data_IF_898736834769
#
_entry.id   IF_898736834769
#
_cell.length_a   1.000
_cell.length_b   1.000
_cell.length_c   1.000
_cell.angle_alpha   90.00
_cell.angle_beta   90.00
_cell.angle_gamma   90.00
#
_symmetry.space_group_name_H-M   'P 1'
#
loop_
_entity.id
_entity.type
_entity.pdbx_description
1 polymer ?
#
# COMPACT_ATOMS: atom_id res chain seq x y z
N UNK A 1 -12.71 4.13 -15.90
CA UNK A 1 -11.40 4.42 -15.79
C UNK A 1 -10.59 3.22 -16.12
N UNK A 2 -10.15 3.25 -17.23
CA UNK A 2 -9.14 2.14 -17.38
C UNK A 2 -7.41 1.84 -17.55
N UNK A 3 -7.23 1.36 -17.85
CA UNK A 3 -5.52 0.88 -17.53
C UNK A 3 -4.72 1.75 -18.37
N UNK A 4 -3.55 2.82 -18.11
CA UNK A 4 -2.97 3.57 -18.84
C UNK A 4 -1.47 2.93 -19.04
N UNK A 5 -0.94 2.81 -20.02
CA UNK A 5 0.34 2.36 -20.39
C UNK A 5 1.30 3.35 -20.40
N UNK A 6 1.29 4.77 -20.72
CA UNK A 6 1.89 5.14 -21.36
C UNK A 6 3.49 6.46 -20.52
N UNK A 7 3.52 5.49 -19.64
CA UNK A 7 4.42 6.18 -18.61
C UNK A 7 4.62 4.16 -17.61
N UNK A 8 4.35 3.21 -18.10
CA UNK A 8 4.84 2.27 -17.79
C UNK A 8 6.77 2.05 -18.29
N UNK A 9 7.52 1.34 -17.02
CA UNK A 9 9.12 1.52 -17.92
C UNK A 9 9.33 -0.01 -17.51
N UNK A 10 10.65 -0.69 -17.77
CA UNK A 10 11.62 -1.81 -16.88
C UNK A 10 11.38 -2.23 -15.56
N UNK A 11 10.77 -1.30 -14.69
CA UNK A 11 10.65 -1.26 -13.46
C UNK A 11 9.02 -0.95 -12.61
N UNK A 12 8.35 -0.71 -13.37
CA UNK A 12 7.33 0.22 -12.76
C UNK A 12 6.12 -0.35 -14.25
N UNK A 13 4.87 -0.47 -13.45
CA UNK A 13 3.98 -1.50 -14.31
C UNK A 13 3.00 -0.64 -14.34
N UNK A 14 2.13 -0.70 -15.56
CA UNK A 14 1.21 0.23 -16.07
C UNK A 14 -0.16 0.66 -14.77
N UNK A 15 -0.45 2.01 -14.89
CA UNK A 15 -1.49 2.27 -14.46
C UNK A 15 -3.16 1.41 -14.24
N UNK A 16 -3.45 0.69 -13.43
CA UNK A 16 -4.41 -0.19 -13.28
C UNK A 16 -5.09 0.02 -11.77
N UNK A 17 -6.35 0.62 -11.87
CA UNK A 17 -6.89 1.20 -10.28
C UNK A 17 -7.76 -0.27 -10.03
N UNK A 18 -7.49 -0.50 -8.97
CA UNK A 18 -8.55 -1.47 -7.58
C UNK A 18 -9.36 -1.47 -7.64
N UNK A 19 -10.51 -2.58 -7.86
CA UNK A 19 -12.26 -2.44 -8.12
C UNK A 19 -11.97 -2.03 -6.50
N UNK A 20 -13.78 -1.37 -6.82
CA UNK A 20 -14.08 -1.09 -5.50
C UNK A 20 -14.81 -2.27 -4.55
N UNK A 21 -15.23 -3.19 -4.94
CA UNK A 21 -14.92 -4.24 -4.12
C UNK A 21 -14.06 -5.35 -3.73
N UNK A 22 -12.98 -5.08 -3.88
CA UNK A 22 -11.66 -5.18 -3.62
C UNK A 22 -11.50 -4.69 -2.12
N UNK A 23 -11.69 -3.18 -2.30
CA UNK A 23 -11.09 -2.40 -1.50
C UNK A 23 -12.37 -2.07 -0.30
N UNK A 24 -14.17 -2.41 -0.60
CA UNK A 24 -14.99 -3.07 0.05
C UNK A 24 -14.59 -4.40 1.10
N UNK A 25 -14.09 -5.29 -0.04
CA UNK A 25 -13.82 -5.99 1.33
C UNK A 25 -12.40 -6.11 2.44
N UNK A 26 -11.69 -5.36 2.04
CA UNK A 26 -10.47 -5.05 2.82
C UNK A 26 -11.17 -3.99 4.00
N UNK A 27 -12.02 -3.54 3.70
CA UNK A 27 -12.75 -2.28 4.77
C UNK A 27 -13.68 -3.33 5.67
N UNK A 28 -13.97 -4.45 5.23
CA UNK A 28 -14.44 -5.53 5.90
C UNK A 28 -13.94 -6.10 6.89
N UNK A 29 -12.40 -6.49 7.06
CA UNK A 29 -11.36 -6.90 7.71
C UNK A 29 -11.09 -6.31 8.85
N UNK A 30 -11.69 -5.06 8.88
CA UNK A 30 -11.46 -3.82 10.16
C UNK A 30 -9.89 -3.45 10.24
N UNK A 31 -8.80 -3.66 9.35
CA UNK A 31 -7.36 -3.57 9.74
C UNK A 31 -7.28 -2.08 9.38
N UNK A 32 -8.13 -1.22 8.91
CA UNK A 32 -8.10 0.03 8.80
C UNK A 32 -9.27 0.58 10.23
N UNK A 33 -8.75 1.83 10.82
CA UNK A 33 -9.23 2.80 11.77
C UNK A 33 -9.13 4.38 11.19
N UNK A 34 -10.38 4.92 11.91
CA UNK A 34 -9.98 6.73 12.03
C UNK A 34 -8.69 6.98 12.45
N UNK A 35 -8.13 6.22 13.11
CA UNK A 35 -6.56 6.32 13.92
C UNK A 35 -5.47 5.60 12.82
N UNK A 36 -5.54 5.20 11.91
CA UNK A 36 -4.76 4.95 10.95
C UNK A 36 -4.60 5.55 10.02
N UNK A 37 -2.93 5.51 9.88
CA UNK A 37 -2.17 6.23 8.80
C UNK A 37 -1.69 5.56 7.42
N UNK A 38 -2.01 5.77 6.44
CA UNK A 38 -2.27 4.68 5.57
C UNK A 38 -1.19 5.10 4.11
N UNK A 39 -0.35 4.70 3.71
CA UNK A 39 0.49 4.63 2.41
C UNK A 39 -0.16 4.12 0.98
N UNK A 40 -0.06 4.60 0.41
CA UNK A 40 -0.73 3.97 -0.68
C UNK A 40 0.40 3.87 -1.77
N UNK A 41 1.18 3.10 -2.10
CA UNK A 41 2.62 3.24 -3.19
C UNK A 41 1.83 2.44 -4.86
N UNK A 42 2.16 3.70 -5.46
CA UNK A 42 1.78 3.92 -6.87
C UNK A 42 0.17 4.33 -6.98
N UNK A 43 0.06 5.36 -5.72
CA UNK A 43 -1.68 6.01 -5.91
C UNK A 43 -2.19 6.29 -6.97
N UNK A 44 -1.44 6.28 -8.82
CA UNK A 44 -1.91 6.75 -9.30
C UNK A 44 -2.85 7.89 -9.44
N UNK A 45 -4.29 7.83 -9.71
CA UNK A 45 -5.49 9.13 -9.62
C UNK A 45 -5.87 9.02 -7.74
N UNK A 46 -5.28 8.56 -7.26
CA UNK A 46 -5.99 8.04 -6.03
C UNK A 46 -7.10 7.43 -5.84
N UNK A 47 -7.48 6.64 -6.15
CA UNK A 47 -8.50 5.64 -5.64
C UNK A 47 -8.46 5.20 -4.44
N UNK A 48 -7.77 4.40 -4.55
CA UNK A 48 -7.65 3.61 -2.89
C UNK A 48 -7.46 4.61 -2.04
N UNK A 49 -7.01 6.12 -1.88
CA UNK A 49 -6.77 6.78 -0.69
C UNK A 49 -7.96 7.83 -0.94
N UNK A 50 -9.08 7.75 -1.27
CA UNK A 50 -10.25 8.36 -1.42
C UNK A 50 -11.03 7.50 -0.94
N UNK A 51 -10.98 6.19 -1.24
CA UNK A 51 -12.00 5.01 -0.80
C UNK A 51 -11.95 5.10 0.50
N UNK A 52 -10.58 4.24 1.35
CA UNK A 52 -9.81 3.48 2.23
C UNK A 52 -10.25 5.02 3.15
N UNK A 53 -9.92 6.36 2.82
CA UNK A 53 -9.92 7.35 3.74
C UNK A 53 -11.71 7.68 4.19
N UNK A 54 -12.77 7.51 2.94
CA UNK A 54 -13.56 7.82 2.88
C UNK A 54 -14.42 6.73 4.14
N UNK A 55 -14.31 5.63 3.47
CA UNK A 55 -14.85 4.33 4.41
C UNK A 55 -14.51 3.85 5.71
N UNK A 56 -13.38 4.45 6.56
CA UNK A 56 -12.83 3.95 7.61
C UNK A 56 -12.13 5.12 8.34
N UNK A 57 -12.04 6.32 7.90
CA UNK A 57 -12.01 7.64 8.77
C UNK A 57 -10.64 7.96 8.32
N UNK A 58 -9.92 6.82 8.00
CA UNK A 58 -8.20 6.79 8.17
C UNK A 58 -7.81 7.49 7.43
N UNK A 59 -6.07 8.66 7.88
CA UNK A 59 -5.68 9.40 6.91
C UNK A 59 -4.85 8.46 5.97
N UNK A 60 -4.92 9.01 4.66
CA UNK A 60 -4.04 8.41 3.26
C UNK A 60 -3.24 9.57 2.78
N UNK A 61 -2.29 8.96 2.75
CA UNK A 61 -1.06 9.11 1.77
C UNK A 61 -0.61 8.80 0.85
N UNK A 62 -0.77 8.74 -0.97
CA UNK A 62 -0.65 8.35 -1.90
C UNK A 62 0.68 9.20 -2.35
N UNK A 63 1.66 8.03 -2.88
CA UNK A 63 3.04 8.17 -3.83
C UNK A 63 2.92 7.67 -4.71
N UNK A 64 3.28 8.68 -5.73
CA UNK A 64 3.04 8.47 -7.58
C UNK A 64 4.14 9.24 -7.66
N UNK A 65 5.19 8.84 -8.54
CA UNK A 65 6.21 9.44 -9.34
C UNK A 65 5.68 10.28 -10.83
N UNK A 66 4.78 9.94 -10.74
CA UNK A 66 4.07 10.35 -12.40
C UNK A 66 3.54 11.79 -12.25
N UNK A 67 3.98 12.62 -12.69
CA UNK A 67 3.60 14.06 -11.87
C UNK A 67 2.11 14.53 -12.95
N UNK A 68 1.71 13.59 -13.74
CA UNK A 68 0.51 13.95 -14.36
C UNK A 68 -0.50 12.78 -13.95
N UNK A 69 -0.16 11.42 -13.15
CA UNK A 69 -0.67 10.74 -12.40
C UNK A 69 -1.53 11.87 -11.04
N UNK A 70 -0.62 12.66 -10.12
CA UNK A 70 -0.73 13.57 -8.99
C UNK A 70 -1.45 14.36 -9.62
N UNK A 71 -1.54 15.29 -10.85
CA UNK A 71 -2.30 16.30 -11.07
C UNK A 71 -3.64 15.73 -11.32
N UNK A 72 -4.09 14.86 -11.76
CA UNK A 72 -5.31 14.39 -11.52
C UNK A 72 -5.69 13.66 -10.16
N UNK A 73 -5.05 13.07 -9.88
CA UNK A 73 -5.54 12.64 -8.19
C UNK A 73 -5.53 14.15 -7.58
N UNK A 74 -5.13 15.20 -7.20
CA UNK A 74 -4.97 16.41 -7.21
C UNK A 74 -6.36 17.59 -7.35
N UNK A 75 -6.55 17.30 -8.65
CA UNK A 75 -8.16 17.48 -9.42
C UNK A 75 -9.38 16.45 -8.68
N UNK A 76 -9.46 15.43 -8.67
CA UNK A 76 -10.00 14.46 -7.41
C UNK A 76 -10.43 15.23 -6.65
N UNK A 77 -9.33 15.61 -5.82
CA UNK A 77 -9.45 15.75 -4.37
C UNK A 77 -9.99 16.93 -4.36
N UNK A 78 -10.43 18.11 -5.13
CA UNK A 78 -11.18 19.10 -4.96
C UNK A 78 -12.38 18.92 -5.50
N UNK A 79 -12.83 17.96 -5.84
CA UNK A 79 -14.34 17.03 -5.90
C UNK A 79 -14.72 16.37 -5.02
N UNK A 80 -13.62 16.28 -3.72
CA UNK A 80 -14.39 15.22 -3.09
C UNK A 80 -14.97 16.08 -2.38
N UNK A 81 -16.44 15.93 -1.43
CA UNK A 81 -17.07 16.92 -0.97
C UNK A 81 -17.22 16.57 0.70
N UNK A 82 -16.56 15.79 1.04
CA UNK A 82 -16.46 15.63 2.94
C UNK A 82 -15.50 14.35 2.94
N UNK A 83 -15.01 14.55 4.13
CA UNK A 83 -14.14 13.77 5.31
C UNK A 83 -12.95 12.84 4.51
N UNK A 84 -12.47 13.09 3.35
CA UNK A 84 -11.37 12.51 2.93
C UNK A 84 -10.11 12.88 3.36
N UNK A 85 -9.47 12.53 4.21
CA UNK A 85 -8.05 12.92 5.14
C UNK A 85 -6.99 12.78 4.27
N UNK A 86 -6.59 12.91 2.63
CA UNK A 86 -6.00 12.30 1.72
C UNK A 86 -5.00 13.36 1.20
N UNK A 87 -3.63 12.86 1.35
CA UNK A 87 -2.40 13.60 0.47
C UNK A 87 -2.20 12.99 -0.36
N UNK A 88 -1.26 13.89 -1.56
CA UNK A 88 -0.59 13.52 -2.48
C UNK A 88 0.65 13.47 -2.45
N UNK A 89 1.88 13.17 -2.93
CA UNK A 89 2.92 13.66 -2.88
C UNK A 89 3.48 12.82 -4.63
N UNK A 90 4.32 13.63 -5.10
CA UNK A 90 5.04 13.47 -6.46
C UNK A 90 6.80 12.92 -6.01
N UNK A 91 6.92 11.42 -5.94
CA UNK A 91 8.08 11.28 -5.54
C UNK A 91 8.13 9.53 -5.65
N UNK A 92 9.77 9.23 -6.02
CA UNK A 92 9.82 7.62 -6.30
C UNK A 92 9.38 7.20 -4.51
N UNK A 93 8.68 6.36 -4.67
CA UNK A 93 8.56 4.96 -3.76
C UNK A 93 9.54 4.30 -3.01
N UNK A 94 10.87 4.71 -3.47
CA UNK A 94 12.03 4.38 -3.41
C UNK A 94 12.69 5.29 -2.17
N UNK A 95 12.44 6.67 -2.66
CA UNK A 95 12.77 7.76 -2.22
C UNK A 95 11.83 8.28 -0.89
N UNK A 96 11.03 8.14 -0.98
CA UNK A 96 9.54 8.56 0.16
C UNK A 96 10.23 8.26 1.36
N UNK A 97 10.33 8.88 2.55
CA UNK A 97 10.51 8.74 4.07
C UNK A 97 9.39 8.59 4.74
N UNK A 98 9.54 7.70 5.09
CA UNK A 98 8.22 7.17 6.31
C UNK A 98 8.23 7.75 7.55
N UNK A 99 6.87 8.92 7.83
CA UNK A 99 6.78 9.46 8.84
C UNK A 99 6.36 8.55 10.19
N UNK A 100 6.45 9.02 11.15
CA UNK A 100 6.70 8.37 12.23
C UNK A 100 5.16 7.78 13.13
N UNK A 101 4.54 8.68 12.19
CA UNK A 101 2.58 7.92 12.22
C UNK A 101 2.24 6.85 11.54
N UNK A 102 2.82 6.63 10.13
CA UNK A 102 2.68 5.37 9.15
C UNK A 102 2.32 4.39 9.86
N UNK A 103 1.50 3.81 10.21
CA UNK A 103 1.06 2.38 10.56
C UNK A 103 0.64 1.21 10.07
N UNK A 104 0.06 1.37 8.53
CA UNK A 104 -0.53 0.77 7.10
C UNK A 104 -0.02 1.53 6.04
N UNK A 105 0.07 0.40 4.84
CA UNK A 105 0.67 0.46 3.68
C UNK A 105 0.13 -0.99 2.62
N UNK A 106 -0.85 -0.04 1.63
CA UNK A 106 -0.92 -0.67 0.67
C UNK A 106 -0.47 -0.65 -0.75
N UNK A 107 -0.17 -1.79 -1.10
CA UNK A 107 0.46 -2.19 -2.73
C UNK A 107 -0.62 -2.69 -3.69
N UNK A 108 -0.36 -2.20 -4.89
CA UNK A 108 -1.46 -3.02 -5.56
C UNK A 108 -0.35 -3.63 -6.85
N UNK A 109 0.80 -4.19 -6.57
CA UNK A 109 1.77 -4.75 -7.41
C UNK A 109 2.50 -3.41 -8.41
N UNK A 110 2.65 -1.89 -8.01
CA UNK A 110 3.55 -0.94 -8.43
C UNK A 110 4.40 -0.90 -9.50
N UNK A 111 5.37 -2.15 -8.92
CA UNK A 111 6.66 -1.93 -9.48
C UNK A 111 7.55 -3.17 -9.53
N UNK A 112 8.87 -3.03 -9.73
CA UNK A 112 9.74 -4.75 -9.46
C UNK A 112 9.80 -5.26 -8.08
N UNK A 113 10.24 -6.24 -7.94
CA UNK A 113 10.71 -6.63 -6.19
C UNK A 113 12.37 -5.89 -6.31
N UNK A 114 13.06 -5.23 -6.98
CA UNK A 114 14.22 -4.84 -6.91
C UNK A 114 13.71 -3.10 -6.13
N UNK A 115 12.34 -2.64 -6.51
CA UNK A 115 11.95 -1.26 -6.12
C UNK A 115 11.59 -1.38 -4.47
N UNK A 116 10.61 -2.57 -4.48
CA UNK A 116 10.22 -3.30 -3.22
C UNK A 116 10.96 -3.82 -2.11
N UNK A 117 12.31 -3.98 -2.41
CA UNK A 117 12.88 -3.94 -1.70
C UNK A 117 13.53 -2.96 -1.34
N UNK A 118 13.92 -1.73 -2.11
CA UNK A 118 14.09 -0.43 -1.22
C UNK A 118 13.30 0.53 -0.31
N UNK A 119 11.63 0.08 -0.99
CA UNK A 119 10.60 0.63 -0.56
C UNK A 119 10.06 0.25 1.12
N UNK A 120 10.84 -1.68 1.20
CA UNK A 120 10.82 -2.09 2.47
C UNK A 120 11.74 -1.57 3.50
N UNK A 121 12.88 -1.53 3.13
CA UNK A 121 13.97 -0.84 3.69
C UNK A 121 13.56 0.51 4.26
N UNK A 122 13.06 1.53 3.76
CA UNK A 122 12.29 3.08 4.11
C UNK A 122 11.59 2.62 5.12
N UNK A 123 10.95 1.86 4.96
CA UNK A 123 9.76 0.82 6.41
C UNK A 123 10.53 0.40 7.40
N UNK A 124 11.24 -0.40 7.30
CA UNK A 124 12.42 -0.96 8.32
C UNK A 124 13.35 0.17 8.85
N UNK A 125 13.76 1.30 8.61
CA UNK A 125 14.16 2.28 9.19
C UNK A 125 12.81 3.14 9.88
N UNK A 126 11.97 3.32 9.43
CA UNK A 126 10.98 4.19 9.98
C UNK A 126 10.66 3.35 11.49
N UNK A 127 10.36 1.67 11.22
CA UNK A 127 10.03 1.21 12.49
C UNK A 127 11.48 0.43 13.33
N UNK A 128 12.52 1.17 12.99
CA UNK A 128 13.67 0.84 13.93
C UNK A 128 13.69 2.20 14.74
N UNK A 129 13.25 3.47 13.83
CA UNK A 129 13.28 5.08 14.61
C UNK A 129 12.34 5.31 15.86
N UNK A 130 11.14 4.05 15.31
CA UNK A 130 10.10 4.47 15.82
C UNK A 130 9.02 2.88 16.00
N UNK A 131 9.31 2.46 17.06
CA UNK A 131 8.59 0.81 16.85
C UNK A 131 6.57 0.74 17.00
N UNK A 132 6.28 0.60 16.43
CA UNK A 132 5.10 0.16 16.30
C UNK A 132 4.44 -0.98 15.40
N UNK A 133 3.14 -1.28 15.84
CA UNK A 133 2.63 -1.86 14.98
C UNK A 133 2.30 -1.15 12.98
N UNK A 134 3.09 -2.26 12.32
CA UNK A 134 2.80 -1.65 10.84
C UNK A 134 1.85 -3.21 9.97
N UNK A 135 1.02 -2.63 9.27
CA UNK A 135 0.17 -3.75 8.46
C UNK A 135 0.53 -3.09 7.04
N UNK A 136 1.06 -4.48 6.26
CA UNK A 136 1.42 -4.14 4.62
C UNK A 136 -0.17 -4.83 3.74
N UNK A 137 -0.07 -4.33 3.22
CA UNK A 137 -1.27 -5.00 2.12
C UNK A 137 -0.97 -5.14 1.03
N UNK A 138 -0.62 -6.55 0.57
CA UNK A 138 -0.44 -6.57 -1.02
C UNK A 138 -1.45 -7.32 -1.65
N UNK A 139 -2.20 -6.42 -2.65
CA UNK A 139 -3.00 -6.64 -3.42
C UNK A 139 -2.26 -7.37 -5.15
N UNK A 140 -3.35 -8.57 -5.68
CA UNK A 140 -2.66 -8.64 -6.63
C UNK A 140 -0.97 -9.21 -6.70
N UNK A 141 -0.28 -9.75 -5.64
CA UNK A 141 0.99 -10.04 -5.87
C UNK A 141 1.61 -11.03 -6.50
N UNK A 142 2.61 -10.81 -7.08
CA UNK A 142 3.23 -11.98 -7.79
C UNK A 142 3.91 -12.98 -6.82
N UNK A 143 4.54 -14.14 -7.42
CA UNK A 143 4.76 -15.27 -6.69
C UNK A 143 6.30 -14.75 -5.90
N UNK A 144 7.17 -14.00 -6.81
CA UNK A 144 8.40 -13.10 -6.35
C UNK A 144 8.10 -12.46 -5.46
N UNK A 145 7.03 -11.45 -5.36
CA UNK A 145 7.09 -10.43 -4.38
C UNK A 145 6.30 -11.32 -2.99
N UNK A 146 5.72 -12.53 -2.66
CA UNK A 146 5.30 -13.56 -1.73
C UNK A 146 6.60 -13.73 -1.45
N UNK A 147 7.56 -14.72 -2.32
CA UNK A 147 8.72 -15.31 -2.18
C UNK A 147 10.04 -14.38 -1.43
N UNK A 148 9.70 -13.03 -1.60
CA UNK A 148 10.94 -12.28 -0.63
C UNK A 148 10.51 -11.75 0.43
N UNK A 149 8.78 -11.14 0.27
CA UNK A 149 8.63 -10.96 1.94
C UNK A 149 8.56 -11.94 2.77
N UNK A 150 8.77 -13.23 2.62
CA UNK A 150 8.74 -14.57 3.01
C UNK A 150 10.23 -14.44 3.65
N UNK A 151 11.23 -13.97 3.21
CA UNK A 151 12.11 -13.98 3.69
C UNK A 151 12.69 -12.62 4.95
N UNK A 152 12.10 -11.61 4.99
CA UNK A 152 11.94 -10.81 5.59
C UNK A 152 12.29 -10.94 6.75
N UNK A 153 12.88 -10.71 7.74
CA UNK A 153 12.69 -11.24 9.27
C UNK A 153 11.71 -10.22 10.22
N UNK A 154 11.56 -9.37 9.60
CA UNK A 154 10.66 -8.80 10.65
C UNK A 154 9.36 -8.50 10.43
N UNK A 155 8.52 -8.98 8.80
CA UNK A 155 7.63 -9.47 8.80
C UNK A 155 7.34 -10.81 8.97
N UNK A 156 5.67 -10.77 9.57
CA UNK A 156 4.86 -11.91 9.88
C UNK A 156 3.64 -11.69 9.03
N UNK A 157 3.43 -13.29 8.36
CA UNK A 157 2.54 -13.49 7.71
C UNK A 157 1.36 -13.32 8.41
N UNK A 158 -0.03 -12.58 7.91
CA UNK A 158 -1.36 -12.50 9.45
C UNK A 158 -2.19 -13.59 8.42
N UNK A 159 -2.68 -12.32 7.22
CA UNK A 159 -3.95 -13.02 6.28
C UNK A 159 -3.83 -12.91 5.27
N UNK A 160 -4.57 -13.83 4.52
CA UNK A 160 -4.93 -13.88 2.84
C UNK A 160 -6.20 -13.87 2.64
N UNK A 161 -6.95 -12.67 2.00
CA UNK A 161 -7.88 -12.19 2.17
C UNK A 161 -8.63 -12.58 0.16
N UNK A 162 -9.03 -13.60 0.21
CA UNK A 162 -9.74 -14.04 -1.24
C UNK A 162 -10.60 -13.24 -1.95
N UNK A 163 -10.19 -13.11 -3.07
CA UNK A 163 -11.18 -11.71 -3.81
C UNK A 163 -11.08 -12.52 -4.84
N UNK A 164 -11.09 -13.75 -5.14
CA UNK A 164 -11.16 -14.73 -6.48
C UNK A 164 -12.88 -14.80 -6.81
N UNK A 165 -13.58 -14.71 -6.10
CA UNK A 165 -15.07 -14.69 -6.06
C UNK A 165 -15.39 -13.06 -6.41
N UNK A 166 -14.87 -12.06 -6.63
CA UNK A 166 -15.52 -10.92 -7.02
C UNK A 166 -15.26 -10.64 -8.92
N UNK A 167 -14.83 -11.62 -8.90
CA UNK A 167 -14.13 -11.77 -10.33
C UNK A 167 -14.79 -13.25 -11.26
N UNK A 168 -13.87 -13.55 -12.02
CA UNK A 168 -14.30 -15.37 -12.56
C UNK A 168 -13.64 -16.43 -11.97
N UNK A 169 -13.51 -15.98 -10.51
CA UNK A 169 -12.76 -17.40 -9.78
C UNK A 169 -11.53 -18.39 -10.18
N UNK A 170 -10.76 -17.92 -11.39
CA UNK A 170 -9.34 -18.57 -12.18
C UNK A 170 -8.53 -17.79 -11.68
N UNK A 171 -8.22 -16.39 -11.31
CA UNK A 171 -6.67 -16.19 -11.03
C UNK A 171 -6.87 -16.32 -9.61
N UNK A 172 -5.83 -16.93 -9.45
CA UNK A 172 -4.65 -17.26 -8.24
C UNK A 172 -4.60 -16.20 -7.28
N UNK A 173 -4.40 -14.97 -8.43
CA UNK A 173 -3.56 -13.45 -8.15
C UNK A 173 -4.47 -12.44 -7.23
N UNK A 174 -5.97 -13.04 -7.38
CA UNK A 174 -7.07 -11.84 -7.31
C UNK A 174 -7.08 -12.06 -5.54
N UNK A 175 -6.00 -11.99 -4.60
CA UNK A 175 -5.94 -11.77 -3.12
C UNK A 175 -5.00 -10.71 -2.68
N UNK A 176 -5.78 -10.46 -1.22
CA UNK A 176 -5.09 -9.27 -0.46
C UNK A 176 -4.00 -10.16 0.36
N UNK A 177 -2.64 -10.10 0.23
CA UNK A 177 -2.42 -10.91 1.47
C UNK A 177 -1.56 -10.01 2.20
N UNK A 178 -1.84 -10.39 3.86
CA UNK A 178 -1.62 -9.14 4.68
C UNK A 178 -0.33 -9.66 5.46
N UNK A 179 0.63 -8.64 5.68
CA UNK A 179 1.65 -9.27 6.63
C UNK A 179 2.05 -8.11 7.57
N UNK A 180 2.34 -8.22 8.85
CA UNK A 180 2.88 -7.42 9.66
C UNK A 180 4.16 -7.26 10.25
N UNK A 181 4.35 -6.29 10.88
CA UNK A 181 5.92 -5.81 11.54
C UNK A 181 5.05 -6.06 12.99
N UNK A 182 5.52 -6.44 13.85
CA UNK A 182 5.34 -6.59 15.22
C UNK A 182 6.01 -5.05 15.72
N UNK A 183 5.56 -4.84 16.80
CA UNK A 183 6.37 -3.27 17.96
C UNK A 183 7.29 -4.01 17.99
N UNK A 184 6.84 -5.58 19.20
CA UNK A 184 7.53 -6.40 20.29
C UNK A 184 8.58 -6.76 19.85
N UNK A 185 9.35 -6.43 18.14
CA UNK A 185 10.46 -7.73 18.29
C UNK A 185 11.80 -7.10 18.57
N UNK A 186 11.83 -5.40 18.66
CA UNK A 186 12.87 -4.77 19.12
C UNK A 186 13.98 -5.14 20.33
N UNK A 187 13.32 -6.22 20.97
CA UNK A 187 13.63 -6.49 22.54
C UNK A 187 14.91 -7.18 22.42
N UNK A 188 15.32 -7.70 21.53
CA UNK A 188 16.50 -8.72 21.67
C UNK A 188 17.55 -8.39 21.68
N UNK A 189 18.25 -7.42 21.32
CA UNK A 189 19.47 -7.03 20.81
C UNK A 189 20.01 -5.88 22.25
N UNK A 190 19.48 -6.40 23.25
CA UNK A 190 20.15 -5.92 24.44
C UNK A 190 21.60 -6.43 24.12
N UNK A 191 22.86 -6.41 23.73
CA UNK A 191 23.83 -6.83 23.98
C UNK A 191 24.71 -7.37 25.06
N UNK A 192 25.38 -8.61 25.04
CA UNK A 192 26.58 -9.33 26.16
C UNK A 192 27.72 -8.23 25.16
#
# INVERSE_FOLDING_TARGET
>A
MGRDDSHADEYRYPYEPTSYEVLDRLVREEYLTSDSVLVDYGCGKGRVDFFLSYRTGCRAIGIEYDQTMIRFALENQKGCKKACHTQFICERAEEYKVDADVDSFYFFHPFSVEILQKVLARIQESYYENPRCMTLFFYYPSDEYISYLMTVEELTFLDEIDCRDLFNGSNERERIVVFEMDGNFVGFYDGE
#
